data_IF_047995259795
#
_entry.id   IF_047995259795
#
_cell.length_a   1.000
_cell.length_b   1.000
_cell.length_c   1.000
_cell.angle_alpha   90.00
_cell.angle_beta   90.00
_cell.angle_gamma   90.00
#
_symmetry.space_group_name_H-M   'P 1'
#
loop_
_entity.id
_entity.type
_entity.pdbx_description
1 polymer ?
#
# COMPACT_ATOMS: atom_id res chain seq x y z
N UNK A 1 12.27 -63.46 4.73
CA UNK A 1 11.33 -62.60 3.57
C UNK A 1 10.78 -61.96 3.98
N UNK A 2 9.54 -61.16 5.01
CA UNK A 2 9.04 -60.38 5.76
C UNK A 2 10.04 -59.22 5.27
N UNK A 3 11.27 -58.85 5.92
CA UNK A 3 12.06 -57.83 6.39
C UNK A 3 12.65 -56.83 4.93
N UNK A 4 12.61 -57.86 3.85
CA UNK A 4 13.23 -56.90 3.12
C UNK A 4 12.55 -56.11 2.10
N UNK A 5 10.81 -56.80 1.86
CA UNK A 5 9.46 -55.80 1.89
C UNK A 5 9.33 -54.41 2.82
N UNK A 6 9.91 -54.64 4.48
CA UNK A 6 9.53 -53.45 4.52
C UNK A 6 10.65 -52.17 4.57
N UNK A 7 11.64 -52.64 4.03
CA UNK A 7 12.75 -51.85 3.34
C UNK A 7 12.93 -51.09 2.10
N UNK A 8 11.74 -51.83 0.92
CA UNK A 8 11.48 -51.70 0.10
C UNK A 8 10.23 -50.35 0.53
N UNK A 9 9.32 -50.59 1.08
CA UNK A 9 8.24 -49.66 1.47
C UNK A 9 8.84 -48.41 2.16
N UNK A 10 10.03 -48.44 3.02
CA UNK A 10 10.61 -47.34 3.49
C UNK A 10 11.59 -46.67 2.66
N UNK A 11 12.22 -47.29 1.24
CA UNK A 11 12.82 -46.44 0.58
C UNK A 11 11.79 -45.64 -0.49
N UNK A 12 10.61 -45.99 -0.66
CA UNK A 12 9.20 -45.67 -1.40
C UNK A 12 8.80 -44.46 -0.36
N UNK A 13 9.10 -44.66 0.87
CA UNK A 13 8.29 -43.55 1.45
C UNK A 13 9.56 -42.10 1.11
N UNK A 14 10.66 -42.16 1.26
CA UNK A 14 11.28 -41.13 1.36
C UNK A 14 12.07 -40.52 0.13
N UNK A 15 11.47 -41.19 -1.34
CA UNK A 15 10.99 -40.59 -2.23
C UNK A 15 9.72 -39.50 -2.12
N UNK A 16 9.10 -39.25 -1.56
CA UNK A 16 8.25 -38.30 -1.81
C UNK A 16 8.82 -36.95 -1.08
N UNK A 17 9.87 -36.46 -1.53
CA UNK A 17 9.91 -34.99 -1.63
C UNK A 17 9.58 -33.97 -2.27
N UNK A 18 8.16 -33.84 -1.94
CA UNK A 18 7.30 -32.87 -2.79
C UNK A 18 8.01 -31.57 -2.59
N UNK A 19 8.70 -30.84 -3.19
CA UNK A 19 9.27 -29.57 -3.72
C UNK A 19 8.25 -28.32 -3.14
N UNK A 20 7.53 -27.51 -2.62
CA UNK A 20 6.64 -27.10 -2.46
C UNK A 20 7.20 -26.23 -2.99
N UNK A 21 6.90 -25.67 -4.18
CA UNK A 21 7.23 -24.42 -5.05
C UNK A 21 6.29 -23.42 -4.25
N UNK A 22 7.58 -23.08 -3.78
CA UNK A 22 6.84 -21.11 -3.36
C UNK A 22 6.30 -20.06 -3.93
N UNK A 23 4.96 -20.15 -3.84
CA UNK A 23 3.82 -19.64 -4.25
C UNK A 23 4.68 -18.02 -5.04
N UNK A 24 4.29 -17.95 -6.25
CA UNK A 24 4.85 -17.31 -7.21
C UNK A 24 4.02 -15.82 -7.05
N UNK A 25 4.27 -14.33 -6.13
CA UNK A 25 2.88 -13.58 -5.99
C UNK A 25 4.01 -12.56 -7.30
N UNK A 26 4.92 -12.08 -7.51
CA UNK A 26 5.50 -11.34 -8.52
C UNK A 26 5.56 -12.26 -10.05
N UNK A 27 5.34 -11.53 -11.24
CA UNK A 27 5.47 -12.33 -12.57
C UNK A 27 7.23 -12.53 -12.42
N UNK A 28 7.22 -13.79 -13.32
CA UNK A 28 8.39 -15.17 -13.90
C UNK A 28 9.46 -14.17 -13.95
N UNK A 29 10.39 -14.44 -12.53
CA UNK A 29 11.80 -13.44 -12.93
C UNK A 29 12.22 -12.25 -11.99
N UNK A 30 10.75 -11.67 -11.90
CA UNK A 30 10.87 -10.38 -10.74
C UNK A 30 10.53 -10.49 -9.41
N UNK A 31 11.63 -9.89 -8.70
CA UNK A 31 11.59 -9.86 -7.13
C UNK A 31 9.93 -9.65 -6.37
N UNK A 32 9.84 -10.21 -5.81
CA UNK A 32 8.13 -10.04 -4.82
C UNK A 32 7.99 -9.30 -3.71
N UNK A 33 9.53 -8.72 -3.10
CA UNK A 33 9.33 -7.78 -2.16
C UNK A 33 10.41 -6.68 -2.03
N UNK A 34 9.79 -5.58 -1.77
CA UNK A 34 10.79 -4.19 -1.84
C UNK A 34 11.11 -3.82 0.04
N UNK A 35 12.16 -3.91 0.43
CA UNK A 35 11.97 -4.05 1.86
C UNK A 35 11.05 -5.27 2.73
N UNK A 36 10.30 -5.04 3.44
CA UNK A 36 9.49 -5.73 4.39
C UNK A 36 7.71 -5.65 3.41
N UNK A 37 7.43 -4.69 2.25
CA UNK A 37 6.00 -4.75 1.43
C UNK A 37 6.09 -5.99 0.52
N UNK A 38 5.59 -6.25 0.35
CA UNK A 38 5.29 -7.32 -0.39
C UNK A 38 4.60 -6.79 -2.23
N UNK A 39 5.21 -7.16 -2.86
CA UNK A 39 4.72 -6.49 -4.50
C UNK A 39 4.40 -7.95 -5.30
N UNK A 40 3.06 -7.93 -5.23
CA UNK A 40 2.76 -8.79 -6.22
C UNK A 40 2.29 -8.49 -7.01
N UNK A 41 1.92 -9.28 -8.75
CA UNK A 41 1.54 -9.01 -9.98
C UNK A 41 -0.17 -8.81 -10.16
N UNK A 42 -0.38 -7.50 -10.11
CA UNK A 42 -0.46 -7.08 -11.36
C UNK A 42 1.19 -6.02 -10.94
N UNK A 43 1.67 -5.61 -9.45
CA UNK A 43 2.60 -4.38 -9.55
C UNK A 43 3.73 -5.28 -9.99
N UNK A 44 4.60 -4.47 -9.86
CA UNK A 44 6.26 -4.85 -9.99
C UNK A 44 7.21 -4.01 -9.72
N UNK A 45 8.18 -4.06 -9.17
CA UNK A 45 9.65 -3.67 -9.23
C UNK A 45 10.07 -3.30 -10.52
N UNK A 46 9.62 -2.32 -11.36
CA UNK A 46 10.65 -1.90 -12.52
C UNK A 46 9.48 -2.45 -13.74
N UNK A 47 9.25 -1.12 -14.65
CA UNK A 47 8.42 -1.57 -15.93
C UNK A 47 8.52 -3.30 -17.03
N UNK A 48 9.25 -3.94 -16.42
CA UNK A 48 9.50 -5.28 -17.13
C UNK A 48 8.55 -5.80 -16.25
N UNK A 49 8.07 -5.93 -14.94
CA UNK A 49 7.94 -6.35 -14.10
C UNK A 49 6.38 -6.47 -13.87
N UNK A 50 5.45 -4.82 -14.11
CA UNK A 50 4.38 -4.69 -13.80
C UNK A 50 3.49 -5.01 -15.23
N UNK A 51 2.63 -4.80 -14.98
CA UNK A 51 1.33 -4.96 -16.07
C UNK A 51 1.60 -3.78 -17.41
N UNK A 52 1.50 -2.72 -16.80
CA UNK A 52 1.65 -1.75 -17.02
C UNK A 52 2.18 -0.31 -16.57
N UNK A 53 2.14 0.70 -16.82
CA UNK A 53 3.07 1.79 -16.01
C UNK A 53 2.26 2.49 -14.76
N UNK A 54 1.49 2.41 -14.85
CA UNK A 54 0.41 2.29 -13.68
C UNK A 54 0.76 1.15 -12.21
N UNK A 55 1.10 0.41 -12.29
CA UNK A 55 1.09 -0.89 -11.40
C UNK A 55 2.90 -0.73 -11.42
N UNK A 56 3.85 0.29 -11.61
CA UNK A 56 5.13 0.26 -11.62
C UNK A 56 5.48 0.37 -10.13
N UNK A 57 6.25 -0.49 -9.44
CA UNK A 57 6.21 0.19 -8.37
C UNK A 57 7.94 0.50 -8.41
N UNK A 58 8.21 1.95 -8.04
CA UNK A 58 9.65 1.78 -7.67
C UNK A 58 10.71 1.61 -6.45
N UNK A 59 11.63 1.03 -6.77
CA UNK A 59 11.69 0.36 -5.11
C UNK A 59 13.53 1.01 -4.71
N UNK A 60 13.69 2.21 -3.59
CA UNK A 60 14.87 2.87 -3.59
C UNK A 60 15.17 2.47 -2.33
N UNK A 61 16.33 2.06 -1.68
CA UNK A 61 16.88 2.08 -0.56
C UNK A 61 16.28 1.04 0.20
N UNK A 62 15.54 -0.30 -0.09
CA UNK A 62 14.37 -0.99 0.31
C UNK A 62 12.61 0.07 0.61
N UNK A 63 13.01 1.16 -0.17
CA UNK A 63 11.46 1.48 0.13
C UNK A 63 10.39 1.95 -1.12
N UNK A 64 9.59 1.07 -1.19
CA UNK A 64 8.41 1.12 -2.16
C UNK A 64 8.07 2.30 -3.01
N UNK A 65 8.14 2.64 -3.51
CA UNK A 65 7.17 4.35 -4.03
C UNK A 65 6.40 3.55 -5.13
N UNK A 66 5.42 4.44 -5.11
CA UNK A 66 4.08 4.57 -6.47
C UNK A 66 4.48 5.32 -7.66
N UNK A 67 5.35 5.62 -8.59
CA UNK A 67 5.57 6.80 -9.06
C UNK A 67 3.89 7.43 -10.01
N UNK A 68 3.25 6.59 -10.76
CA UNK A 68 1.74 6.72 -10.83
C UNK A 68 0.33 7.38 -9.84
N UNK A 69 1.38 7.61 -8.53
CA UNK A 69 0.30 8.96 -7.59
C UNK A 69 1.38 9.29 -7.04
N UNK A 70 2.14 10.65 -7.59
CA UNK A 70 2.84 11.23 -6.83
C UNK A 70 4.19 10.57 -6.30
N UNK A 71 4.48 9.49 -6.89
CA UNK A 71 5.44 8.76 -5.80
C UNK A 71 5.56 8.80 -4.17
N UNK A 72 4.51 8.24 -3.97
CA UNK A 72 3.98 8.03 -2.72
C UNK A 72 4.72 6.52 -2.42
N UNK A 73 4.73 6.64 -1.07
CA UNK A 73 5.16 5.12 -0.35
C UNK A 73 4.23 4.13 -0.24
N UNK A 74 4.85 3.05 -0.48
CA UNK A 74 3.34 1.65 -0.41
C UNK A 74 3.99 1.19 0.74
N UNK A 75 2.81 1.68 1.33
CA UNK A 75 3.13 0.44 2.41
C UNK A 75 2.28 -1.04 2.71
N UNK A 76 1.19 -1.40 1.61
CA UNK A 76 0.75 -2.39 1.47
C UNK A 76 0.45 -2.53 -0.03
N UNK A 77 0.24 -3.80 -0.52
CA UNK A 77 -0.63 -4.14 -1.60
C UNK A 77 -1.79 -5.49 -1.10
N UNK A 78 -3.03 -5.29 -1.03
CA UNK A 78 -4.02 -6.28 -0.68
C UNK A 78 -4.46 -6.72 -2.60
N UNK A 79 -4.26 -7.40 -2.83
CA UNK A 79 -5.15 -7.95 -3.97
C UNK A 79 -6.47 -8.50 -3.56
N UNK A 80 -7.03 -9.30 -2.41
CA UNK A 80 -8.19 -9.69 -2.24
C UNK A 80 -8.91 -8.36 -2.31
N UNK A 81 -8.78 -7.64 -1.17
CA UNK A 81 -9.52 -6.20 -1.24
C UNK A 81 -9.09 -5.44 -2.19
N UNK A 82 -8.37 -5.87 -3.45
CA UNK A 82 -8.03 -4.95 -4.71
C UNK A 82 -7.34 -3.60 -4.00
N UNK A 83 -6.93 -3.15 -2.95
CA UNK A 83 -6.31 -1.77 -2.39
C UNK A 83 -4.89 -1.89 -2.28
N UNK A 84 -4.48 -0.64 -2.36
CA UNK A 84 -2.78 0.05 -2.29
C UNK A 84 -3.27 0.63 -1.04
N UNK A 85 -2.23 0.69 -0.15
CA UNK A 85 -2.11 1.77 1.00
C UNK A 85 -0.92 2.29 0.91
N UNK A 86 -1.18 3.66 0.75
CA UNK A 86 -0.21 4.72 0.13
C UNK A 86 0.06 5.48 1.47
N UNK A 87 1.70 5.98 2.12
CA UNK A 87 1.88 7.01 3.31
C UNK A 87 1.84 8.33 2.42
N UNK A 88 0.62 9.14 2.96
CA UNK A 88 0.89 10.60 2.89
C UNK A 88 1.73 11.09 3.81
N UNK A 89 2.10 12.30 2.96
CA UNK A 89 3.12 13.03 3.44
C UNK A 89 2.39 13.65 4.50
N UNK A 90 3.00 14.19 6.03
CA UNK A 90 2.76 14.77 7.30
C UNK A 90 3.00 16.37 6.81
N UNK A 91 1.58 16.74 7.03
CA UNK A 91 1.19 18.32 7.23
C UNK A 91 1.49 19.08 8.38
N UNK A 92 2.62 19.95 8.30
CA UNK A 92 2.54 20.72 9.86
C UNK A 92 2.46 22.04 10.05
N UNK A 93 2.42 22.16 8.65
CA UNK A 93 1.35 23.64 8.64
C UNK A 93 0.05 23.78 8.18
N UNK A 94 -0.71 24.85 8.73
CA UNK A 94 -2.41 24.73 8.03
C UNK A 94 -2.56 25.45 6.99
N UNK A 95 -1.72 26.05 6.35
CA UNK A 95 -1.56 26.74 5.22
C UNK A 95 -1.03 25.64 4.04
N UNK A 96 -0.44 24.76 4.24
CA UNK A 96 0.26 23.06 2.91
C UNK A 96 -0.93 22.51 3.12
N UNK A 97 -1.74 22.69 1.96
CA UNK A 97 -2.54 21.29 1.63
C UNK A 97 -1.58 20.70 -0.05
N UNK A 98 -1.64 19.37 0.80
CA UNK A 98 -0.83 18.26 0.16
C UNK A 98 -2.55 17.43 -0.50
N UNK A 99 -2.49 17.56 -1.85
CA UNK A 99 -3.10 17.10 -2.80
C UNK A 99 -2.42 15.62 -3.39
N UNK A 100 -3.35 14.87 -3.62
CA UNK A 100 -3.10 13.37 -4.89
C UNK A 100 -4.39 13.51 -5.64
N UNK A 101 -3.99 13.63 -6.94
CA UNK A 101 -4.88 13.59 -8.05
C UNK A 101 -4.89 12.23 -8.63
N UNK A 102 -6.29 11.75 -8.50
CA UNK A 102 -6.26 10.43 -9.13
C UNK A 102 -6.85 10.26 -10.57
N UNK A 103 -7.25 11.48 -11.02
CA UNK A 103 -8.40 11.82 -12.15
C UNK A 103 -7.69 11.01 -13.33
N UNK A 104 -6.44 10.50 -13.69
CA UNK A 104 -6.06 10.03 -14.64
C UNK A 104 -5.30 8.85 -14.55
N UNK A 105 -5.47 8.27 -13.17
CA UNK A 105 -5.23 6.83 -12.77
C UNK A 105 -6.70 6.02 -12.67
N UNK A 106 -6.08 4.40 -12.94
CA UNK A 106 -6.80 3.58 -12.54
C UNK A 106 -7.37 3.54 -10.96
N UNK A 107 -6.56 4.07 -10.62
CA UNK A 107 -7.09 3.91 -9.36
C UNK A 107 -8.12 5.53 -8.23
N UNK A 108 -8.90 4.47 -7.17
CA UNK A 108 -9.70 5.50 -6.85
C UNK A 108 -9.67 5.41 -5.38
N UNK A 109 -9.64 6.37 -4.71
CA UNK A 109 -10.09 6.84 -3.12
C UNK A 109 -10.88 5.83 -2.64
N UNK A 110 -10.43 4.37 -1.82
CA UNK A 110 -11.06 3.69 -1.06
C UNK A 110 -12.38 4.24 0.30
N UNK A 111 -13.46 4.23 -0.28
CA UNK A 111 -14.20 4.85 0.60
C UNK A 111 -14.52 4.61 1.97
N UNK A 112 -14.38 3.02 2.87
CA UNK A 112 -13.98 2.81 3.96
C UNK A 112 -12.79 2.53 4.67
N UNK A 113 -11.54 2.39 3.61
CA UNK A 113 -10.47 1.89 4.43
C UNK A 113 -9.38 3.21 4.63
N UNK A 114 -9.79 4.66 4.49
CA UNK A 114 -8.88 5.17 4.54
C UNK A 114 -8.97 6.14 5.98
N UNK A 115 -7.40 5.58 6.14
CA UNK A 115 -7.26 6.06 7.84
C UNK A 115 -6.67 7.80 8.28
N UNK A 116 -7.01 8.22 8.42
CA UNK A 116 -6.77 9.69 9.32
C UNK A 116 -6.49 9.48 10.55
N UNK A 117 -5.05 9.85 10.89
CA UNK A 117 -4.79 10.07 12.18
C UNK A 117 -4.24 11.55 12.34
N UNK A 118 -4.60 11.93 13.63
CA UNK A 118 -4.89 13.83 13.52
C UNK A 118 -4.03 14.01 14.98
N UNK A 119 -2.59 14.23 14.93
CA UNK A 119 -2.73 14.62 16.44
C UNK A 119 -3.00 16.84 16.07
N UNK A 120 -3.52 16.91 17.56
CA UNK A 120 -4.04 18.58 17.67
C UNK A 120 -5.36 18.48 16.87
N UNK A 121 -5.77 19.95 16.66
CA UNK A 121 -7.55 20.16 16.47
C UNK A 121 -7.34 20.89 14.78
N UNK A 122 -7.67 20.01 13.57
CA UNK A 122 -8.22 20.60 12.58
C UNK A 122 -8.65 20.14 11.96
N UNK A 123 -9.36 20.30 10.52
CA UNK A 123 -10.24 19.73 9.55
C UNK A 123 -9.39 18.83 8.61
N UNK A 124 -9.77 17.43 7.87
CA UNK A 124 -9.32 16.94 7.04
C UNK A 124 -10.32 16.79 5.75
N UNK A 125 -10.12 17.15 4.76
CA UNK A 125 -10.44 17.57 3.50
C UNK A 125 -10.27 16.28 2.63
N UNK A 126 -10.87 15.37 1.94
CA UNK A 126 -10.80 14.93 1.13
C UNK A 126 -11.78 14.70 -0.12
N UNK A 127 -11.05 15.18 -1.37
CA UNK A 127 -11.55 15.53 -2.81
C UNK A 127 -11.66 14.02 -3.16
N UNK A 128 -13.15 13.04 -2.81
CA UNK A 128 -13.48 12.07 -3.97
C UNK A 128 -13.67 12.92 -5.31
N UNK A 129 -13.36 11.94 -6.11
CA UNK A 129 -13.41 11.43 -8.07
C UNK A 129 -14.44 12.28 -8.13
N UNK A 130 -14.23 13.13 -8.67
CA UNK A 130 -15.41 14.18 -9.96
C UNK A 130 -15.57 15.15 -8.92
N UNK A 131 -14.59 15.90 -8.24
CA UNK A 131 -14.83 16.75 -7.38
C UNK A 131 -16.16 16.73 -5.72
N UNK A 132 -16.25 15.15 -5.87
CA UNK A 132 -16.84 15.36 -4.15
C UNK A 132 -16.58 15.25 -3.50
N UNK A 133 -15.93 16.43 -2.64
CA UNK A 133 -15.87 17.18 -1.39
C UNK A 133 -16.14 16.00 -0.40
N UNK A 134 -15.36 14.76 0.40
CA UNK A 134 -15.88 14.37 1.75
C UNK A 134 -14.91 15.30 2.81
N UNK A 135 -15.29 16.44 3.77
CA UNK A 135 -14.59 16.91 4.91
C UNK A 135 -14.81 15.61 6.01
N UNK A 136 -13.97 15.28 6.14
CA UNK A 136 -13.49 14.69 7.44
C UNK A 136 -13.64 15.16 8.82
N UNK A 137 -14.40 15.56 9.46
CA UNK A 137 -13.98 16.45 10.87
C UNK A 137 -13.06 15.51 11.80
N UNK A 138 -12.17 16.01 12.11
CA UNK A 138 -11.48 15.14 13.31
C UNK A 138 -11.46 15.53 14.63
N UNK A 139 -12.31 14.87 15.40
CA UNK A 139 -11.95 15.98 17.07
C UNK A 139 -10.71 14.86 17.38
N UNK A 140 -9.78 15.81 18.34
CA UNK A 140 -9.05 15.22 19.16
C UNK A 140 -9.44 15.59 20.69
N UNK A 141 -9.44 14.79 21.14
CA UNK A 141 -9.07 15.01 22.67
C UNK A 141 -8.10 15.85 23.64
N UNK A 142 -7.54 16.70 22.66
CA UNK A 142 -6.57 17.95 23.22
C UNK A 142 -6.73 19.02 22.15
N UNK A 143 -7.77 20.11 23.12
CA UNK A 143 -8.11 21.28 22.57
C UNK A 143 -7.08 22.34 22.23
N UNK A 144 -6.53 22.09 20.96
CA UNK A 144 -5.62 23.82 20.59
C UNK A 144 -6.77 24.50 19.64
N UNK A 145 -7.20 25.73 19.75
CA UNK A 145 -8.26 26.63 18.76
C UNK A 145 -6.83 26.94 17.55
N UNK A 146 -6.84 26.59 16.29
CA UNK A 146 -6.31 27.48 15.54
C UNK A 146 -6.90 28.62 15.21
N UNK A 147 -6.11 29.80 16.24
CA UNK A 147 -6.62 31.41 16.24
C UNK A 147 -5.80 32.18 14.88
N UNK A 148 -6.26 33.13 14.09
CA UNK A 148 -5.97 33.52 13.27
C UNK A 148 -4.54 34.08 13.09
N UNK A 149 -3.68 34.14 14.38
CA UNK A 149 -2.36 34.28 14.04
C UNK A 149 -1.20 32.76 13.73
N UNK A 150 -2.15 31.89 13.14
CA UNK A 150 -1.00 31.08 12.46
C UNK A 150 0.21 30.30 13.21
N UNK A 151 0.08 30.11 14.76
CA UNK A 151 1.27 29.28 15.58
C UNK A 151 1.27 28.25 15.71
N UNK A 152 0.32 27.50 15.89
CA UNK A 152 0.14 26.13 16.31
C UNK A 152 -0.48 25.13 15.57
N UNK A 153 0.19 24.29 14.61
CA UNK A 153 0.07 23.42 13.49
C UNK A 153 0.41 21.93 14.17
N UNK A 154 -0.34 21.00 14.84
CA UNK A 154 0.54 19.96 15.42
C UNK A 154 0.22 18.85 13.62
N UNK A 155 0.99 17.51 13.92
CA UNK A 155 1.05 16.87 12.32
C UNK A 155 -0.01 16.04 12.29
N UNK A 156 -0.63 16.44 10.98
CA UNK A 156 -1.53 15.62 10.35
C UNK A 156 -0.95 14.40 9.31
N UNK A 157 -1.35 13.17 10.12
CA UNK A 157 -0.84 12.03 9.09
C UNK A 157 -2.10 11.56 8.51
N UNK A 158 -1.52 11.17 7.39
CA UNK A 158 -2.94 10.37 6.39
C UNK A 158 -2.21 8.84 6.23
N UNK A 159 -3.19 8.07 6.21
CA UNK A 159 -2.55 6.79 5.63
C UNK A 159 -4.06 6.63 4.50
N UNK A 160 -3.65 6.63 3.45
CA UNK A 160 -4.80 6.89 2.40
C UNK A 160 -4.77 5.19 1.63
N UNK A 161 -5.85 4.74 1.29
CA UNK A 161 -6.02 3.31 0.99
C UNK A 161 -6.61 4.03 -0.90
N UNK A 162 -6.13 3.41 -1.86
CA UNK A 162 -6.41 3.50 -2.97
C UNK A 162 -6.99 2.00 -3.42
N UNK A 163 -8.41 2.04 -3.97
CA UNK A 163 -8.59 0.92 -4.85
C UNK A 163 -8.18 0.78 -6.08
N UNK A 164 -7.46 0.01 -6.43
CA UNK A 164 -6.63 -0.23 -8.01
C UNK A 164 -8.48 -1.57 -8.48
N UNK A 165 -8.40 -1.04 -10.19
CA UNK A 165 -9.13 -1.67 -11.08
C UNK A 165 -8.57 -2.03 -11.80
N UNK A 166 -8.28 -3.73 -11.92
CA UNK A 166 -7.51 -4.72 -12.66
C UNK A 166 -7.59 -4.83 -13.80
#
# INVERSE_FOLDING_TARGET
MKSFQAYHILIFLSLIVTSVASPRYAKRGCKDKCGNVRIPYPFGIGAKCSINKWYIVDCTSSTPYLPAVNHLEVLGIDLENQTVTLNMPRVSECSQTKSVDLARSPFLFSKSQNKFVYEGCGNAVMMGDHGKTSVVNLISTRSALCDDAGESAHHLFVECQITADL
#
